data_IF_880638043133
#
_entry.id   IF_880638043133
#
_cell.length_a   1.000
_cell.length_b   1.000
_cell.length_c   1.000
_cell.angle_alpha   90.00
_cell.angle_beta   90.00
_cell.angle_gamma   90.00
#
_symmetry.space_group_name_H-M   'P 1'
#
loop_
_entity.id
_entity.type
_entity.pdbx_description
1 polymer ?
#
# COMPACT_ATOMS: atom_id res chain seq x y z
N UNK A 1 -10.73 6.48 41.94
CA UNK A 1 -11.48 4.80 41.10
C UNK A 1 -10.55 4.51 40.30
N UNK A 2 -10.17 3.25 40.44
CA UNK A 2 -8.91 2.51 40.34
C UNK A 2 -9.18 2.67 38.50
N UNK A 3 -7.74 2.92 38.37
CA UNK A 3 -6.98 2.44 36.40
C UNK A 3 -7.12 1.08 37.09
N UNK A 4 -7.56 -0.14 36.63
CA UNK A 4 -7.35 -1.34 36.32
C UNK A 4 -6.25 -1.96 35.87
N UNK A 5 -5.34 -2.43 36.95
CA UNK A 5 -4.20 -2.91 36.13
C UNK A 5 -4.86 -3.95 34.68
N UNK A 6 -4.42 -3.50 33.21
CA UNK A 6 -4.48 -4.32 32.37
C UNK A 6 -3.21 -5.64 32.29
N UNK A 7 -3.68 -6.67 33.06
CA UNK A 7 -3.35 -7.59 32.43
C UNK A 7 -2.37 -7.73 31.26
N UNK A 8 -1.33 -7.71 31.10
CA UNK A 8 -0.78 -7.35 29.79
C UNK A 8 0.02 -8.66 29.16
N UNK A 9 -0.56 -9.26 28.16
CA UNK A 9 -0.26 -10.33 27.18
C UNK A 9 0.64 -9.48 26.64
N UNK A 10 1.71 -10.44 26.07
CA UNK A 10 3.08 -9.77 25.38
C UNK A 10 2.78 -8.58 24.64
N UNK A 11 4.11 -7.48 25.49
CA UNK A 11 3.90 -6.34 25.27
C UNK A 11 4.00 -5.71 23.62
N UNK A 12 3.19 -5.70 22.77
CA UNK A 12 3.44 -5.12 21.12
C UNK A 12 4.33 -3.97 21.19
N UNK A 13 5.12 -3.74 21.64
CA UNK A 13 5.78 -2.46 20.93
C UNK A 13 5.72 -1.55 19.55
N UNK A 14 5.23 -0.76 19.67
CA UNK A 14 5.80 0.21 18.47
C UNK A 14 6.39 1.21 17.73
N UNK A 15 6.29 0.37 16.42
CA UNK A 15 7.42 1.67 15.96
C UNK A 15 6.82 3.17 15.72
N UNK A 16 7.26 4.50 16.08
CA UNK A 16 6.41 5.62 15.60
C UNK A 16 7.42 6.29 14.82
N UNK A 17 8.52 6.09 14.44
CA UNK A 17 8.98 6.79 13.47
C UNK A 17 9.99 6.61 12.09
N UNK A 18 10.06 5.45 11.80
CA UNK A 18 10.14 4.59 10.26
C UNK A 18 10.79 3.04 10.54
N UNK A 19 10.29 2.55 9.84
CA UNK A 19 10.42 0.81 9.90
C UNK A 19 11.89 0.81 10.61
N UNK A 20 11.62 -0.64 11.65
CA UNK A 20 12.69 -1.04 12.17
C UNK A 20 14.00 -1.63 11.70
N UNK A 21 14.62 -0.97 12.10
CA UNK A 21 16.55 -1.07 11.70
C UNK A 21 16.78 -2.37 12.25
N UNK A 22 17.30 -3.62 11.36
CA UNK A 22 17.42 -5.00 11.82
C UNK A 22 17.57 -5.80 12.66
N UNK A 23 18.50 -5.30 13.87
CA UNK A 23 19.07 -5.28 15.11
C UNK A 23 17.52 -5.19 15.78
N UNK A 24 16.58 -4.59 15.77
CA UNK A 24 15.36 -4.06 16.17
C UNK A 24 14.23 -5.22 15.70
N UNK A 25 14.28 -6.00 14.57
CA UNK A 25 13.16 -6.16 14.21
C UNK A 25 12.04 -7.28 15.30
N UNK A 26 13.00 -7.96 15.93
CA UNK A 26 12.65 -9.07 16.60
C UNK A 26 11.65 -8.05 17.65
N UNK A 27 11.92 -6.94 18.11
CA UNK A 27 11.53 -5.93 19.25
C UNK A 27 10.22 -5.01 18.53
N UNK A 28 10.30 -4.91 17.58
CA UNK A 28 9.95 -3.60 16.69
C UNK A 28 9.00 -4.39 15.06
N UNK A 29 7.73 -5.42 15.51
CA UNK A 29 7.30 -6.47 14.76
C UNK A 29 6.35 -5.58 14.00
N UNK A 30 5.85 -3.92 14.86
CA UNK A 30 4.79 -2.91 14.07
C UNK A 30 5.25 -2.24 14.40
N UNK A 31 5.53 -1.67 12.64
CA UNK A 31 6.55 0.05 12.78
C UNK A 31 5.72 0.77 11.86
N UNK A 32 5.87 2.10 12.38
CA UNK A 32 5.63 3.16 11.16
C UNK A 32 6.35 2.99 9.59
N UNK A 33 6.40 3.21 8.87
CA UNK A 33 6.59 3.23 7.35
C UNK A 33 6.79 4.29 6.74
N UNK A 34 7.42 5.48 6.81
CA UNK A 34 7.62 6.89 6.47
C UNK A 34 8.42 6.72 5.37
N UNK A 35 7.97 5.73 4.20
CA UNK A 35 8.39 6.01 2.77
C UNK A 35 8.32 7.51 2.09
N UNK A 36 7.46 8.00 2.77
CA UNK A 36 7.61 9.68 2.05
C UNK A 36 8.53 9.99 1.65
N UNK A 37 9.15 10.54 2.56
CA UNK A 37 10.43 11.35 3.25
C UNK A 37 11.27 10.75 2.39
N UNK A 38 11.60 9.67 1.44
CA UNK A 38 12.35 9.19 0.63
C UNK A 38 12.33 10.07 -1.32
N UNK A 39 10.90 10.96 -1.06
CA UNK A 39 11.21 11.49 -1.94
C UNK A 39 11.97 13.29 -2.27
N UNK A 40 12.08 13.16 -1.01
CA UNK A 40 12.92 14.22 -0.99
C UNK A 40 14.90 14.05 -1.28
N UNK A 41 14.68 12.81 -2.00
CA UNK A 41 16.15 12.30 -2.22
C UNK A 41 15.81 11.53 -3.59
N UNK A 42 14.75 11.27 -4.10
CA UNK A 42 14.08 10.05 -4.84
C UNK A 42 13.02 9.40 -4.86
N UNK A 43 12.97 8.39 -5.42
CA UNK A 43 11.38 7.50 -5.93
C UNK A 43 11.95 6.49 -4.99
N UNK A 44 10.56 6.11 -3.89
CA UNK A 44 10.63 5.26 -2.90
C UNK A 44 10.33 3.27 -3.62
N UNK A 45 11.98 2.94 -3.58
CA UNK A 45 11.65 1.66 -3.80
C UNK A 45 11.14 0.60 -2.14
N UNK A 46 10.47 0.12 -2.44
CA UNK A 46 10.30 -1.33 -1.50
C UNK A 46 10.94 -2.38 -0.91
N UNK A 47 12.52 -1.95 -1.04
CA UNK A 47 13.54 -2.67 -0.72
C UNK A 47 13.33 -3.26 0.59
N UNK A 48 12.81 -2.35 1.45
CA UNK A 48 12.73 -3.05 3.10
C UNK A 48 11.93 -3.82 3.04
N UNK A 49 10.45 -4.09 2.39
CA UNK A 49 9.36 -5.07 2.09
C UNK A 49 10.46 -6.14 1.80
N UNK A 50 11.39 -6.69 0.72
CA UNK A 50 11.67 -7.30 -0.32
C UNK A 50 12.73 -8.00 0.71
N UNK A 51 12.91 -7.74 1.98
CA UNK A 51 14.10 -8.01 3.19
C UNK A 51 13.02 -8.49 4.28
N UNK A 52 12.10 -7.60 4.69
CA UNK A 52 11.89 -7.79 5.96
C UNK A 52 10.13 -8.36 6.07
N UNK A 53 8.96 -8.35 4.89
CA UNK A 53 7.95 -7.96 5.02
C UNK A 53 8.02 -9.72 5.70
N UNK A 54 8.40 -10.96 5.60
CA UNK A 54 8.43 -12.37 6.60
C UNK A 54 8.37 -11.68 8.12
N UNK A 55 8.93 -10.88 8.46
CA UNK A 55 9.05 -10.78 9.32
C UNK A 55 8.89 -9.65 10.36
N UNK A 56 8.55 -8.71 9.98
CA UNK A 56 8.00 -7.28 10.14
C UNK A 56 6.66 -6.84 9.69
N UNK A 57 5.54 -6.43 10.35
CA UNK A 57 4.58 -5.98 9.57
C UNK A 57 4.50 -4.62 10.06
N UNK A 58 4.79 -3.51 8.72
CA UNK A 58 4.64 -2.47 9.17
C UNK A 58 3.13 -1.55 8.53
N UNK A 59 2.96 -0.28 9.33
CA UNK A 59 1.68 0.62 8.99
C UNK A 59 2.19 1.63 8.34
N UNK A 60 1.22 2.06 6.88
CA UNK A 60 1.38 3.53 6.31
C UNK A 60 1.97 4.44 6.84
N UNK A 61 1.83 4.69 8.06
CA UNK A 61 2.54 5.64 9.18
C UNK A 61 1.20 6.65 9.22
N UNK A 62 1.79 8.11 9.39
CA UNK A 62 0.57 9.09 9.53
C UNK A 62 0.92 10.28 8.75
N UNK A 63 1.60 9.69 7.55
CA UNK A 63 1.64 10.33 5.96
C UNK A 63 2.67 11.69 5.96
N UNK A 64 3.28 12.12 6.79
CA UNK A 64 3.98 13.17 6.89
C UNK A 64 5.01 13.70 6.19
N UNK A 65 5.63 14.54 5.82
CA UNK A 65 6.84 14.92 5.05
C UNK A 65 6.11 14.57 3.63
N UNK A 66 4.88 15.17 3.25
CA UNK A 66 4.26 14.76 2.02
C UNK A 66 5.11 15.88 0.90
N UNK A 67 5.58 15.47 0.15
CA UNK A 67 6.69 15.93 -1.04
C UNK A 67 5.77 16.18 -2.13
N UNK A 68 4.89 15.44 -2.11
CA UNK A 68 4.22 15.20 -3.60
C UNK A 68 2.88 16.31 -3.52
N UNK A 69 2.41 16.88 -5.12
CA UNK A 69 1.41 17.76 -4.79
C UNK A 69 0.22 17.78 -4.71
N UNK A 70 -0.58 18.66 -4.64
CA UNK A 70 -2.42 18.43 -4.03
C UNK A 70 -2.95 17.91 -5.50
N UNK A 71 -2.39 16.97 -6.18
CA UNK A 71 -3.29 16.14 -7.45
C UNK A 71 -4.35 15.26 -6.50
N UNK A 72 -5.15 15.25 -7.32
CA UNK A 72 -6.44 14.61 -6.30
C UNK A 72 -6.72 13.05 -5.90
N UNK A 73 -5.65 12.30 -6.51
CA UNK A 73 -5.03 11.17 -6.08
C UNK A 73 -3.72 11.08 -5.56
N UNK A 74 -3.27 11.52 -5.02
CA UNK A 74 -1.95 12.12 -4.17
C UNK A 74 -1.92 11.45 -2.87
N UNK A 75 -3.46 11.09 -2.10
CA UNK A 75 -3.44 10.42 -1.21
C UNK A 75 -4.04 8.74 -1.53
N UNK A 76 -4.23 8.77 -2.52
CA UNK A 76 -4.97 7.09 -2.36
C UNK A 76 -3.38 6.42 -3.55
N UNK A 77 -2.51 7.43 -3.66
CA UNK A 77 -1.06 6.68 -4.30
C UNK A 77 -0.68 6.23 -3.49
N UNK A 78 -0.41 6.96 -2.23
CA UNK A 78 0.62 6.69 -1.06
C UNK A 78 0.05 5.35 -0.59
N UNK A 79 -1.24 5.43 -0.79
CA UNK A 79 -2.39 3.96 0.05
C UNK A 79 -1.76 2.79 -1.09
N UNK A 80 -1.87 3.14 -2.14
CA UNK A 80 -1.63 1.92 -3.04
C UNK A 80 -0.21 1.52 -2.47
N UNK A 81 0.99 2.31 -2.31
CA UNK A 81 2.29 1.90 -2.42
C UNK A 81 2.16 1.19 -0.70
N UNK A 82 1.92 1.97 -0.08
CA UNK A 82 1.79 0.57 1.09
C UNK A 82 0.95 -0.60 0.91
N UNK A 83 0.15 -0.60 0.47
CA UNK A 83 -0.55 -1.68 0.19
C UNK A 83 0.89 -2.83 -0.37
N UNK A 84 0.95 -2.17 -1.60
CA UNK A 84 2.05 -3.21 -2.65
C UNK A 84 3.32 -3.50 -1.59
N UNK A 85 3.88 -3.05 -0.65
CA UNK A 85 4.54 -2.91 0.45
C UNK A 85 4.40 -3.77 1.56
N UNK A 86 2.79 -4.53 1.43
CA UNK A 86 2.23 -5.15 2.22
C UNK A 86 2.22 -4.29 3.62
N UNK A 87 2.16 -3.25 3.40
CA UNK A 87 1.92 -2.24 4.57
C UNK A 87 0.28 -2.81 5.33
N UNK A 88 0.09 -2.59 6.53
CA UNK A 88 -1.08 -2.05 7.12
C UNK A 88 -1.62 -0.72 7.04
N UNK A 89 -2.76 -0.50 6.16
CA UNK A 89 -3.18 0.63 5.96
C UNK A 89 -4.12 1.51 6.81
N UNK A 90 -3.37 2.61 7.01
CA UNK A 90 -4.10 3.86 8.31
C UNK A 90 -4.80 5.01 7.72
N UNK A 91 -5.21 5.88 8.72
CA UNK A 91 -5.54 7.23 8.23
C UNK A 91 -5.56 7.86 9.23
N UNK A 92 -5.02 9.26 9.11
CA UNK A 92 -5.02 10.30 9.95
C UNK A 92 -6.77 11.26 10.17
N UNK A 93 -7.02 11.01 11.48
CA UNK A 93 -8.58 11.21 11.21
C UNK A 93 -8.52 12.66 12.72
N UNK A 94 -9.33 13.39 11.96
CA UNK A 94 -9.47 14.65 12.97
C UNK A 94 -10.55 14.66 14.50
N UNK A 95 -10.83 15.50 15.06
CA UNK A 95 -11.75 15.68 16.22
C UNK A 95 -12.86 15.56 15.06
N UNK A 96 -13.17 16.37 13.98
CA UNK A 96 -14.45 15.81 13.00
C UNK A 96 -14.73 15.08 12.15
N UNK A 97 -14.03 13.74 12.50
CA UNK A 97 -14.18 12.45 11.98
C UNK A 97 -13.79 12.56 10.52
N UNK A 98 -13.12 13.73 10.08
CA UNK A 98 -12.35 14.03 8.29
C UNK A 98 -11.18 13.24 8.39
N UNK A 99 -10.78 12.88 7.10
CA UNK A 99 -9.94 12.18 6.86
C UNK A 99 -8.76 13.41 6.34
N UNK A 100 -7.61 13.59 7.01
CA UNK A 100 -6.49 14.51 6.35
C UNK A 100 -5.31 13.69 5.62
N UNK A 101 -4.92 14.55 4.96
CA UNK A 101 -3.90 14.52 3.77
C UNK A 101 -2.64 13.86 4.58
N UNK A 102 -2.20 13.93 5.76
CA UNK A 102 -1.02 14.09 6.26
C UNK A 102 -1.12 14.34 7.91
N UNK A 103 -0.81 14.37 8.68
CA UNK A 103 -0.62 14.63 10.67
C UNK A 103 -0.57 15.99 10.42
N UNK A 104 0.85 16.05 10.03
CA UNK A 104 1.06 17.70 10.29
C UNK A 104 0.78 18.89 8.91
N UNK A 105 -0.39 18.28 8.26
CA UNK A 105 -1.02 19.48 7.64
C UNK A 105 -2.68 19.62 8.20
N UNK A 106 -3.24 20.34 7.38
CA UNK A 106 -4.80 20.87 7.50
C UNK A 106 -5.49 19.96 6.59
N UNK A 107 -4.52 20.08 5.25
CA UNK A 107 -5.71 19.35 3.67
C UNK A 107 -6.48 18.35 4.27
N UNK A 108 -7.94 18.33 4.10
CA UNK A 108 -8.59 17.47 3.87
C UNK A 108 -8.43 16.65 2.63
N UNK A 109 -8.59 15.22 2.84
CA UNK A 109 -8.70 14.63 1.72
C UNK A 109 -10.19 14.36 1.26
N UNK A 110 -10.39 14.32 0.39
CA UNK A 110 -11.58 13.36 -0.19
C UNK A 110 -12.07 12.66 0.25
N UNK A 111 -13.12 12.51 1.40
CA UNK A 111 -13.46 11.31 2.27
C UNK A 111 -13.95 10.28 1.30
N UNK A 112 -14.81 10.24 0.43
CA UNK A 112 -15.23 9.27 -0.51
C UNK A 112 -14.05 8.81 -1.35
N UNK A 113 -12.85 8.81 -1.80
CA UNK A 113 -11.90 8.75 -2.29
C UNK A 113 -10.76 7.91 -1.19
N UNK A 114 -10.65 8.50 0.01
CA UNK A 114 -10.22 7.69 1.04
C UNK A 114 -10.70 6.66 1.57
N UNK A 115 -12.04 6.60 1.81
CA UNK A 115 -13.01 5.35 2.22
C UNK A 115 -12.67 4.16 1.28
N UNK A 116 -12.74 4.50 0.13
CA UNK A 116 -12.97 3.53 -1.44
C UNK A 116 -11.72 2.77 -1.41
N UNK A 117 -10.70 3.90 -1.63
CA UNK A 117 -8.97 2.68 -1.71
C UNK A 117 -8.62 2.18 -0.29
N UNK A 118 -9.21 2.52 1.08
CA UNK A 118 -8.78 2.16 2.23
C UNK A 118 -9.83 0.59 2.35
N UNK A 119 -10.68 0.76 1.92
CA UNK A 119 -11.81 -0.39 1.76
C UNK A 119 -11.22 -1.26 0.90
N UNK A 120 -11.38 -1.04 -0.19
CA UNK A 120 -11.06 -1.91 -1.78
C UNK A 120 -9.96 -2.68 -0.99
N UNK A 121 -8.66 -2.03 -0.73
CA UNK A 121 -7.17 -2.48 -0.72
C UNK A 121 -7.19 -3.22 0.68
N UNK A 122 -7.51 -3.07 1.55
CA UNK A 122 -7.69 -3.70 2.95
C UNK A 122 -8.85 -4.96 2.48
N UNK A 123 -9.45 -5.07 2.34
CA UNK A 123 -10.33 -6.40 1.73
C UNK A 123 -9.77 -7.48 0.92
N UNK A 124 -8.25 -7.42 0.42
CA UNK A 124 -7.57 -8.32 0.01
C UNK A 124 -6.74 -9.21 1.35
N UNK A 125 -6.72 -7.83 1.96
CA UNK A 125 -5.95 -8.24 3.25
C UNK A 125 -6.88 -9.72 4.07
N UNK A 126 -8.46 -9.80 4.16
CA UNK A 126 -8.99 -10.76 4.82
C UNK A 126 -9.89 -11.57 3.88
N UNK A 127 -9.07 -11.80 2.68
CA UNK A 127 -9.91 -12.60 1.83
C UNK A 127 -8.71 -12.70 0.94
N UNK A 128 -8.43 -13.46 -0.49
CA UNK A 128 -7.45 -14.38 -0.50
C UNK A 128 -6.18 -13.91 -0.78
N UNK A 129 -6.16 -12.66 -0.50
CA UNK A 129 -4.87 -12.20 -0.63
C UNK A 129 -3.89 -11.81 1.04
N UNK A 130 -4.73 -12.45 1.81
CA UNK A 130 -4.67 -12.37 3.32
C UNK A 130 -2.94 -12.93 3.34
N UNK A 131 -2.98 -14.27 2.84
CA UNK A 131 -1.21 -14.66 3.59
C UNK A 131 -0.48 -14.54 2.65
N UNK A 132 -0.26 -13.89 1.65
CA UNK A 132 0.75 -13.20 0.86
C UNK A 132 0.67 -11.49 1.41
N UNK A 133 -0.11 -11.42 1.81
CA UNK A 133 0.04 -9.66 2.56
C UNK A 133 0.48 -9.43 3.79
N UNK A 134 0.31 -10.67 4.59
CA UNK A 134 1.30 -10.90 6.08
C UNK A 134 2.15 -11.63 6.15
N UNK A 135 2.37 -12.79 5.12
CA UNK A 135 3.48 -13.65 5.48
C UNK A 135 4.02 -14.20 4.59
N UNK A 136 3.81 -13.32 2.95
CA UNK A 136 4.37 -13.80 1.96
C UNK A 136 6.43 -13.22 1.79
N UNK A 137 6.85 -13.94 1.15
CA UNK A 137 8.39 -13.23 0.75
C UNK A 137 7.64 -12.08 -0.56
N UNK A 138 7.95 -10.84 -0.40
CA UNK A 138 8.17 -10.15 -1.61
C UNK A 138 9.30 -10.78 -2.52
N UNK A 139 8.66 -10.78 -4.08
CA UNK A 139 9.66 -11.77 -4.87
C UNK A 139 9.35 -10.37 -5.98
N UNK A 140 10.46 -10.35 -7.21
CA UNK A 140 9.91 -9.53 -8.50
C UNK A 140 8.71 -9.46 -9.33
N UNK A 141 8.26 -8.65 -9.49
CA UNK A 141 7.01 -8.40 -10.14
C UNK A 141 7.44 -9.02 -11.87
N UNK A 142 6.59 -10.27 -12.43
CA UNK A 142 6.74 -9.70 -13.93
C UNK A 142 6.42 -8.38 -14.30
N UNK A 143 6.11 -7.83 -15.63
CA UNK A 143 6.42 -6.75 -16.02
C UNK A 143 4.83 -6.13 -16.38
N UNK A 144 4.58 -5.25 -16.34
CA UNK A 144 3.16 -4.59 -16.22
C UNK A 144 3.10 -3.32 -17.02
N UNK A 145 2.74 -3.66 -18.26
CA UNK A 145 2.77 -1.85 -18.94
C UNK A 145 1.60 -1.18 -18.53
N UNK A 146 1.69 -0.44 -18.71
CA UNK A 146 0.61 0.73 -18.11
C UNK A 146 0.52 2.17 -18.48
N UNK A 147 -0.13 3.45 -18.61
CA UNK A 147 0.21 4.84 -18.51
C UNK A 147 1.28 5.14 -17.60
N UNK A 148 1.79 6.13 -17.99
CA UNK A 148 2.12 7.18 -17.04
C UNK A 148 1.24 8.14 -16.30
N UNK A 149 1.53 8.72 -15.07
CA UNK A 149 1.09 9.75 -14.59
C UNK A 149 2.18 10.44 -14.30
N UNK A 150 2.09 12.13 -13.93
CA UNK A 150 2.59 13.23 -13.38
C UNK A 150 2.16 13.36 -12.58
N UNK A 151 3.48 13.68 -11.42
CA UNK A 151 3.43 14.59 -9.63
C UNK A 151 4.16 15.40 -10.34
N UNK A 152 3.22 16.61 -9.24
CA UNK A 152 4.19 17.74 -9.12
C UNK A 152 5.48 17.05 -7.95
N UNK A 153 6.63 17.61 -7.40
CA UNK A 153 7.27 17.51 -5.87
C UNK A 153 6.73 19.25 -5.17
N UNK A 154 6.87 19.17 -4.39
CA UNK A 154 6.77 20.64 -3.04
C UNK A 154 7.91 21.62 -3.87
N UNK A 155 9.03 21.19 -4.02
CA UNK A 155 10.14 21.98 -4.99
C UNK A 155 9.61 22.21 -6.08
N UNK A 156 8.73 21.82 -7.24
CA UNK A 156 7.94 22.07 -8.18
C UNK A 156 8.81 20.87 -8.98
N UNK A 157 9.27 19.85 -9.02
CA UNK A 157 10.25 18.95 -9.34
C UNK A 157 9.18 18.23 -10.26
N UNK A 158 8.58 17.36 -11.81
CA UNK A 158 7.72 16.68 -12.55
C UNK A 158 8.18 15.60 -12.43
N UNK A 159 7.72 14.41 -11.57
CA UNK A 159 7.68 13.22 -11.27
C UNK A 159 6.71 11.86 -12.26
N UNK A 160 7.34 10.94 -13.24
CA UNK A 160 6.49 10.94 -14.41
C UNK A 160 6.65 9.22 -13.84
N UNK A 161 5.68 8.87 -13.34
CA UNK A 161 5.59 7.12 -12.82
C UNK A 161 4.46 6.39 -13.26
N UNK A 162 5.06 5.36 -12.89
CA UNK A 162 3.63 4.17 -13.43
C UNK A 162 2.14 4.66 -13.12
N UNK A 163 1.03 4.77 -13.62
CA UNK A 163 -0.19 4.92 -13.28
C UNK A 163 -0.84 3.69 -12.62
N UNK A 164 0.21 2.85 -12.17
CA UNK A 164 -0.58 1.64 -11.05
C UNK A 164 0.83 1.42 -10.31
N UNK A 165 0.36 0.59 -9.51
CA UNK A 165 1.68 0.25 -7.90
C UNK A 165 1.31 -1.24 -8.34
N UNK A 166 2.35 -2.16 -8.50
CA UNK A 166 2.65 -3.42 -8.41
C UNK A 166 3.61 -4.24 -7.71
N UNK A 167 3.79 -5.52 -7.12
CA UNK A 167 4.26 -6.14 -6.66
C UNK A 167 4.11 -7.16 -6.22
N UNK A 168 4.97 -8.85 -6.60
CA UNK A 168 4.62 -9.71 -6.47
C UNK A 168 5.21 -10.41 -5.02
N UNK A 169 4.63 -11.43 -4.60
CA UNK A 169 4.65 -12.69 -3.21
C UNK A 169 4.41 -13.74 -3.82
N UNK A 170 5.51 -14.44 -2.87
CA UNK A 170 5.40 -15.60 -2.73
C UNK A 170 4.81 -16.41 -1.42
N UNK A 171 4.19 -17.05 -1.24
CA UNK A 171 3.95 -18.26 0.02
C UNK A 171 3.96 -19.62 -0.05
N UNK A 172 4.31 -20.13 0.39
CA UNK A 172 4.41 -21.95 0.21
C UNK A 172 4.44 -21.63 -1.14
N UNK A 173 3.62 -22.73 -2.38
CA UNK A 173 4.06 -23.35 -3.12
C UNK A 173 3.89 -22.32 -4.45
N UNK A 174 2.97 -21.26 -3.85
CA UNK A 174 2.08 -20.14 -4.93
C UNK A 174 3.02 -18.49 -4.61
N UNK A 175 2.54 -18.31 -6.24
CA UNK A 175 3.24 -17.17 -6.14
C UNK A 175 2.56 -15.90 -6.90
N UNK A 176 1.83 -14.85 -6.53
CA UNK A 176 1.17 -13.77 -6.91
C UNK A 176 1.41 -12.70 -6.95
N UNK A 177 0.65 -11.30 -8.10
CA UNK A 177 1.47 -10.15 -7.93
C UNK A 177 -0.22 -9.45 -7.79
N UNK A 178 -0.20 -8.36 -7.08
CA UNK A 178 -0.75 -7.36 -7.56
C UNK A 178 -0.65 -6.08 -7.73
N UNK A 179 -1.81 -5.64 -8.65
CA UNK A 179 -1.46 -4.64 -9.23
C UNK A 179 -2.61 -4.06 -8.96
N UNK A 180 -2.42 -2.78 -8.23
CA UNK A 180 -2.96 -1.46 -7.78
C UNK A 180 -2.67 -0.42 -8.47
N UNK A 181 -4.39 -0.32 -8.50
CA UNK A 181 -5.08 1.34 -9.14
C UNK A 181 -5.40 2.66 -8.67
N UNK A 182 -4.76 3.21 -7.98
CA UNK A 182 -4.46 4.46 -7.25
C UNK A 182 -5.75 5.77 -8.23
N UNK A 183 -5.61 5.71 -9.36
CA UNK A 183 -6.27 6.43 -9.69
C UNK A 183 -8.29 6.80 -9.67
N UNK A 184 -8.34 7.72 -10.04
CA UNK A 184 -10.04 8.13 -10.03
C UNK A 184 -11.11 7.16 -11.57
N UNK A 185 -9.97 7.33 -12.41
CA UNK A 185 -10.56 6.47 -13.42
C UNK A 185 -10.06 5.11 -13.19
N UNK A 186 -11.18 3.85 -13.99
CA UNK A 186 -10.45 2.92 -14.59
C UNK A 186 -8.63 2.76 -15.30
N UNK A 187 -8.31 1.93 -14.66
CA UNK A 187 -7.00 1.64 -15.19
C UNK A 187 -6.41 0.75 -16.34
N UNK A 188 -6.10 0.70 -17.29
CA UNK A 188 -5.96 -0.48 -18.31
C UNK A 188 -4.31 -0.90 -18.28
N UNK A 189 -4.35 -2.34 -17.96
CA UNK A 189 -2.96 -2.87 -17.96
C UNK A 189 -2.98 -3.99 -18.53
N UNK A 190 -1.49 -4.25 -19.17
CA UNK A 190 -1.25 -5.38 -20.77
C UNK A 190 0.01 -6.31 -20.13
N UNK A 191 -0.14 -7.30 -20.12
CA UNK A 191 0.88 -8.10 -19.57
C UNK A 191 1.11 -8.94 -21.31
N UNK A 192 2.75 -9.76 -20.90
CA UNK A 192 2.99 -10.18 -21.91
C UNK A 192 2.31 -11.32 -22.64
N UNK A 193 1.87 -11.98 -21.29
CA UNK A 193 0.67 -13.22 -21.64
C UNK A 193 -0.60 -13.44 -20.81
N UNK A 194 -1.60 -13.93 -21.14
CA UNK A 194 -2.59 -14.19 -20.44
C UNK A 194 -2.00 -14.54 -19.31
N UNK A 195 -3.23 -13.92 -17.82
CA UNK A 195 -3.28 -14.41 -16.64
C UNK A 195 -4.35 -14.37 -16.03
N UNK A 196 -4.31 -15.53 -15.16
CA UNK A 196 -5.60 -15.42 -14.26
C UNK A 196 -5.86 -14.38 -13.13
N UNK A 197 -6.82 -13.79 -13.40
CA UNK A 197 -6.97 -12.29 -12.65
C UNK A 197 -8.39 -12.75 -11.34
N UNK A 198 -7.76 -12.25 -10.15
CA UNK A 198 -9.41 -12.15 -9.24
C UNK A 198 -9.59 -10.50 -9.76
N UNK A 199 -10.37 -10.35 -9.72
CA UNK A 199 -10.74 -8.75 -9.70
C UNK A 199 -11.50 -8.63 -8.09
N UNK A 200 -11.72 -9.85 -7.44
CA UNK A 200 -12.24 -9.61 -5.92
C UNK A 200 -11.24 -10.44 -5.09
N UNK A 201 -11.69 -9.86 -3.89
CA UNK A 201 -10.64 -10.75 -2.46
C UNK A 201 -11.78 -11.62 -2.09
N UNK A 202 -12.90 -12.07 -2.59
CA UNK A 202 -14.04 -12.86 -2.12
C UNK A 202 -14.09 -13.76 -3.19
N UNK A 203 -14.15 -13.22 -4.21
CA UNK A 203 -14.74 -14.65 -5.19
C UNK A 203 -13.20 -15.63 -5.79
N UNK A 204 -14.23 -16.36 -6.22
CA UNK A 204 -13.18 -17.97 -6.95
C UNK A 204 -12.66 -17.09 -8.37
N UNK A 205 -13.94 -16.34 -8.84
CA UNK A 205 -14.18 -16.28 -10.39
C UNK A 205 -12.88 -15.19 -10.90
N UNK A 206 -11.93 -16.22 -11.71
CA UNK A 206 -11.01 -15.13 -11.95
C UNK A 206 -11.13 -15.08 -13.71
N UNK A 207 -10.90 -14.15 -14.67
CA UNK A 207 -10.89 -13.72 -15.86
C UNK A 207 -9.38 -14.41 -16.44
N UNK A 208 -9.03 -14.58 -17.86
CA UNK A 208 -8.01 -14.82 -18.41
C UNK A 208 -7.49 -14.19 -19.14
N UNK A 209 -6.64 -12.83 -19.23
CA UNK A 209 -6.68 -12.22 -20.23
C UNK A 209 -5.12 -11.62 -20.20
N UNK A 210 -4.39 -11.18 -21.16
CA UNK A 210 -3.52 -10.36 -21.13
C UNK A 210 -3.59 -8.60 -21.14
N UNK A 211 -4.67 -8.38 -21.02
CA UNK A 211 -5.16 -6.72 -20.71
C UNK A 211 -6.52 -6.69 -19.82
N UNK A 212 -6.09 -6.55 -18.98
CA UNK A 212 -7.06 -6.06 -17.96
C UNK A 212 -7.26 -4.70 -17.30
N UNK A 213 -8.45 -4.47 -17.57
CA UNK A 213 -9.38 -3.10 -16.79
C UNK A 213 -9.37 -2.98 -15.06
N UNK A 214 -8.65 -2.34 -14.73
CA UNK A 214 -8.55 -2.10 -12.88
C UNK A 214 -9.66 -1.08 -12.16
N UNK A 215 -10.71 -1.24 -11.84
CA UNK A 215 -11.45 -0.39 -11.63
C UNK A 215 -10.84 0.90 -10.75
N UNK A 216 -11.41 1.74 -10.49
CA UNK A 216 -11.02 3.28 -10.18
C UNK A 216 -10.55 2.66 -8.43
N UNK A 217 -9.24 3.11 -7.78
CA UNK A 217 -9.24 3.01 -6.31
C UNK A 217 -9.46 1.50 -5.74
N UNK A 218 -8.92 0.81 -6.41
CA UNK A 218 -8.86 -0.94 -6.48
C UNK A 218 -7.84 -1.25 -6.67
N UNK A 219 -7.92 -3.09 -6.42
CA UNK A 219 -6.86 -3.26 -7.17
C UNK A 219 -6.79 -4.79 -7.51
N UNK A 220 -6.30 -5.63 -8.36
CA UNK A 220 -6.18 -7.15 -8.51
C UNK A 220 -5.30 -7.95 -8.33
N UNK A 221 -5.84 -9.05 -8.20
CA UNK A 221 -4.23 -10.11 -8.00
C UNK A 221 -4.49 -11.07 -8.99
N UNK A 222 -2.88 -11.52 -9.56
CA UNK A 222 -2.80 -12.44 -10.73
C UNK A 222 -1.79 -13.24 -10.02
N UNK A 223 -2.38 -14.73 -10.37
CA UNK A 223 -1.50 -15.84 -10.07
C UNK A 223 -0.23 -16.04 -11.61
N UNK A 224 0.88 -16.47 -10.94
CA UNK A 224 2.37 -16.25 -11.58
C UNK A 224 2.86 -17.54 -11.80
#
# INVERSE_FOLDING_TARGET
KAISLINRPASLLLGCETAAAEPFISKLQFSDNRFNLNYYIGMPFPIYSYLYHPYVNNFMGNQICMTLSNEPYNYSYRVAYSFICGDMLTSVIDDEGEIRLSWCNELKVNKKVAVAILKNLNAWRKGKGKNYLSFGTMIRPIEVQTNNVSFKTEDGTSLSIKGIHTSAFKYKNKKVQFVANFQLNEAVVLFNEPHKAYLSYSSDDFMLSSKISIPPLSAIMIEL
#
